data_IF_562856384704
#
_entry.id   IF_562856384704
#
_cell.length_a   1.000
_cell.length_b   1.000
_cell.length_c   1.000
_cell.angle_alpha   90.00
_cell.angle_beta   90.00
_cell.angle_gamma   90.00
#
_symmetry.space_group_name_H-M   'P 1'
#
loop_
_entity.id
_entity.type
_entity.pdbx_description
1 polymer ?
#
# COMPACT_ATOMS: atom_id res chain seq x y z
N UNK A 1 3.09 -10.66 -1.35
CA UNK A 1 3.23 -9.31 -0.39
C UNK A 1 3.14 -8.15 -1.74
N UNK A 2 2.71 -7.11 -1.31
CA UNK A 2 3.27 -5.71 -1.81
C UNK A 2 3.40 -4.66 -1.17
N UNK A 3 4.35 -3.67 -1.06
CA UNK A 3 4.74 -2.53 -0.33
C UNK A 3 4.87 -1.81 -1.31
N UNK A 4 3.62 -0.42 -1.45
CA UNK A 4 3.78 0.98 -1.93
C UNK A 4 4.13 2.09 -1.23
N UNK A 5 5.14 3.02 -2.28
CA UNK A 5 5.89 4.02 -1.24
C UNK A 5 6.50 4.18 -2.10
N UNK A 6 6.80 6.00 -1.75
CA UNK A 6 7.92 6.78 -2.78
C UNK A 6 9.03 6.56 -2.63
N UNK A 7 9.81 5.79 -1.31
CA UNK A 7 10.93 5.81 -1.72
C UNK A 7 12.26 6.56 -1.41
N UNK A 8 11.92 7.64 -1.43
CA UNK A 8 12.77 8.57 -0.94
C UNK A 8 13.58 9.31 0.07
N UNK A 9 14.71 8.35 0.63
CA UNK A 9 15.00 7.67 0.11
C UNK A 9 14.79 6.17 0.92
N UNK A 10 14.67 5.20 0.46
CA UNK A 10 14.78 4.30 0.81
C UNK A 10 15.34 4.32 2.67
N UNK A 11 13.92 4.40 3.66
CA UNK A 11 14.39 4.46 4.97
C UNK A 11 14.37 3.25 5.90
N UNK A 12 15.15 3.44 7.26
CA UNK A 12 15.04 2.26 7.90
C UNK A 12 13.32 2.12 8.52
N UNK A 13 12.65 2.73 8.46
CA UNK A 13 11.02 2.72 8.38
C UNK A 13 10.44 1.47 7.29
N UNK A 14 11.12 2.07 6.34
CA UNK A 14 10.73 0.93 4.99
C UNK A 14 10.99 0.12 5.12
N UNK A 15 12.35 -0.23 5.31
CA UNK A 15 12.83 -1.61 6.14
C UNK A 15 12.30 -2.40 6.75
N UNK A 16 11.85 -1.87 7.78
CA UNK A 16 11.19 -2.56 9.22
C UNK A 16 9.92 -2.67 8.83
N UNK A 17 8.96 -2.22 8.10
CA UNK A 17 7.89 -2.50 7.39
C UNK A 17 7.81 -3.47 6.77
N UNK A 18 9.28 -3.49 5.71
CA UNK A 18 9.32 -4.54 4.68
C UNK A 18 9.07 -6.27 5.51
N UNK A 19 10.41 -5.98 6.34
CA UNK A 19 10.72 -7.33 7.47
C UNK A 19 9.71 -7.81 8.09
N UNK A 20 8.64 -6.62 8.71
CA UNK A 20 7.32 -7.32 9.62
C UNK A 20 6.24 -7.81 9.05
N UNK A 21 5.77 -6.50 7.53
CA UNK A 21 4.93 -7.49 6.59
C UNK A 21 5.21 -9.18 6.27
N UNK A 22 6.85 -9.18 5.86
CA UNK A 22 7.25 -10.41 5.38
C UNK A 22 7.22 -11.39 6.16
N UNK A 23 7.35 -11.30 7.35
CA UNK A 23 7.50 -11.84 8.42
C UNK A 23 6.02 -12.53 8.84
N UNK A 24 4.80 -11.77 8.91
CA UNK A 24 3.65 -12.03 9.19
C UNK A 24 2.96 -12.65 7.97
N UNK A 25 2.87 -11.92 6.55
CA UNK A 25 2.27 -12.77 5.60
C UNK A 25 3.18 -14.27 5.15
N UNK A 26 4.47 -14.96 5.56
CA UNK A 26 4.96 -16.48 5.01
C UNK A 26 4.10 -16.70 6.24
N UNK A 27 3.72 -16.50 7.43
CA UNK A 27 3.38 -16.96 8.50
C UNK A 27 1.69 -17.19 8.46
N UNK A 28 1.36 -16.84 7.47
CA UNK A 28 -0.30 -16.56 7.41
C UNK A 28 -0.34 -18.60 6.51
N UNK A 29 -1.77 -19.34 7.08
CA UNK A 29 -1.97 -20.46 6.97
C UNK A 29 -1.86 -21.05 5.30
N UNK A 30 -2.45 -19.79 4.52
CA UNK A 30 -3.36 -19.64 2.91
C UNK A 30 -1.60 -19.77 2.19
N UNK A 31 -0.35 -19.40 2.81
CA UNK A 31 0.78 -18.48 2.03
C UNK A 31 1.59 -19.69 1.84
N UNK A 32 2.24 -20.09 1.10
CA UNK A 32 3.53 -21.08 0.97
C UNK A 32 4.75 -19.96 0.14
N UNK A 33 5.56 -20.31 1.19
CA UNK A 33 7.03 -19.03 1.50
C UNK A 33 7.88 -19.37 0.19
N UNK A 34 8.01 -20.66 -0.44
CA UNK A 34 8.75 -20.92 -1.64
C UNK A 34 7.84 -20.24 -3.15
N UNK A 35 6.46 -20.16 -2.92
CA UNK A 35 5.64 -19.73 -4.34
C UNK A 35 5.79 -17.53 -3.84
N UNK A 36 5.83 -17.45 -2.50
CA UNK A 36 5.60 -16.52 -2.11
C UNK A 36 6.55 -15.35 -3.39
N UNK A 37 5.74 -13.80 -4.13
CA UNK A 37 6.54 -13.09 -4.58
C UNK A 37 5.99 -11.70 -3.62
N UNK A 38 7.37 -10.90 -3.26
CA UNK A 38 7.44 -9.50 -2.68
C UNK A 38 7.85 -8.77 -3.77
N UNK A 39 7.34 -7.56 -3.75
CA UNK A 39 7.16 -6.25 -4.84
C UNK A 39 7.05 -5.28 -4.18
N UNK A 40 7.44 -4.28 -4.71
CA UNK A 40 7.93 -3.31 -4.04
C UNK A 40 7.36 -2.22 -4.98
N UNK A 41 6.60 -1.47 -4.87
CA UNK A 41 5.68 -0.65 -5.53
C UNK A 41 5.80 0.82 -5.53
N UNK A 42 6.02 1.10 -6.67
CA UNK A 42 6.53 2.75 -6.96
C UNK A 42 4.98 3.58 -8.24
N UNK A 43 4.28 4.35 -7.20
CA UNK A 43 3.81 5.16 -8.41
C UNK A 43 3.95 6.55 -9.17
N UNK A 44 3.48 6.80 -10.02
CA UNK A 44 3.46 7.73 -10.83
C UNK A 44 2.63 8.76 -10.23
N UNK A 45 1.77 8.61 -9.70
CA UNK A 45 0.49 9.09 -9.00
C UNK A 45 1.31 10.03 -8.40
N UNK A 46 2.04 9.90 -7.49
CA UNK A 46 2.77 10.55 -6.23
C UNK A 46 3.72 11.83 -6.77
N UNK A 47 4.07 11.68 -7.91
CA UNK A 47 5.09 12.50 -8.89
C UNK A 47 4.23 14.02 -8.94
N UNK A 48 2.78 13.88 -9.54
CA UNK A 48 2.39 14.59 -10.40
C UNK A 48 1.27 15.32 -8.92
N UNK A 49 1.39 14.99 -8.25
CA UNK A 49 0.64 15.61 -6.99
C UNK A 49 1.49 16.99 -6.13
N UNK A 50 3.03 16.97 -6.65
CA UNK A 50 3.87 18.01 -6.25
C UNK A 50 3.80 19.20 -6.57
N UNK A 51 3.36 19.28 -8.21
CA UNK A 51 3.36 20.15 -8.74
C UNK A 51 4.28 20.24 -9.78
N UNK A 52 5.56 19.74 -9.93
CA UNK A 52 6.79 19.29 -10.20
C UNK A 52 6.48 18.68 -11.91
N UNK A 53 7.28 18.75 -12.86
CA UNK A 53 7.54 17.68 -13.80
C UNK A 53 8.35 16.60 -13.14
N UNK A 54 7.72 15.55 -13.89
CA UNK A 54 8.11 13.90 -13.89
C UNK A 54 9.62 13.86 -13.74
N UNK A 55 10.29 13.54 -13.29
CA UNK A 55 12.00 13.37 -12.59
C UNK A 55 12.08 12.10 -12.88
N UNK A 56 11.93 11.60 -14.32
CA UNK A 56 12.45 10.32 -14.51
C UNK A 56 13.52 9.31 -13.72
N UNK A 57 14.72 10.43 -13.74
CA UNK A 57 15.82 10.06 -13.46
C UNK A 57 16.03 9.63 -11.51
N UNK A 58 14.95 10.53 -11.03
CA UNK A 58 15.45 9.95 -9.64
C UNK A 58 14.12 8.62 -9.48
N UNK A 59 13.07 9.18 -10.17
CA UNK A 59 12.63 7.43 -9.93
C UNK A 59 13.09 6.29 -10.62
N UNK A 60 14.11 6.74 -11.42
CA UNK A 60 14.88 5.34 -11.76
C UNK A 60 15.61 4.79 -10.99
N UNK A 61 16.30 5.95 -10.20
CA UNK A 61 17.57 5.82 -9.54
C UNK A 61 16.92 5.28 -7.90
N UNK A 62 15.41 5.73 -7.75
CA UNK A 62 15.35 4.32 -6.54
C UNK A 62 15.24 3.49 -7.10
N UNK A 63 14.01 3.46 -8.19
CA UNK A 63 14.29 1.52 -8.25
C UNK A 63 15.50 0.73 -8.53
N UNK A 64 16.32 1.44 -8.99
CA UNK A 64 18.07 0.56 -9.24
C UNK A 64 18.11 0.42 -7.44
N UNK A 65 18.13 1.43 -6.67
CA UNK A 65 18.44 1.44 -5.15
C UNK A 65 18.04 -0.24 -4.55
N UNK A 66 16.63 0.00 -5.14
CA UNK A 66 15.79 -1.16 -4.40
C UNK A 66 16.11 -2.70 -4.89
N UNK A 67 16.49 -2.31 -6.42
CA UNK A 67 16.81 -3.53 -7.42
C UNK A 67 18.33 -3.80 -6.59
N UNK A 68 19.52 -2.86 -6.23
CA UNK A 68 20.16 -3.39 -5.37
C UNK A 68 20.39 -4.09 -4.34
N UNK A 69 19.22 -3.48 -3.46
CA UNK A 69 19.13 -4.81 -2.77
C UNK A 69 18.37 -5.59 -2.67
N UNK A 70 18.02 -6.19 -3.41
CA UNK A 70 17.56 -7.69 -3.79
C UNK A 70 16.33 -7.66 -4.06
N UNK A 71 15.50 -6.66 -4.05
CA UNK A 71 14.08 -6.17 -4.21
C UNK A 71 13.35 -6.23 -6.06
N UNK A 72 12.25 -6.92 -5.47
CA UNK A 72 11.30 -6.91 -7.16
C UNK A 72 10.88 -5.64 -7.28
N UNK A 73 10.96 -4.49 -7.94
CA UNK A 73 9.87 -3.10 -7.70
C UNK A 73 9.31 -3.35 -9.22
N UNK A 74 8.41 -2.57 -9.23
CA UNK A 74 7.01 -2.49 -9.99
C UNK A 74 6.62 -0.88 -9.79
N UNK A 75 6.46 -0.39 -11.28
CA UNK A 75 6.67 0.60 -11.34
C UNK A 75 4.70 1.02 -12.41
N UNK A 76 3.86 1.82 -11.56
CA UNK A 76 2.69 2.08 -12.03
C UNK A 76 2.14 3.26 -11.90
N UNK A 77 1.33 3.34 -12.49
CA UNK A 77 0.67 5.49 -12.62
C UNK A 77 -0.60 4.56 -11.76
N UNK A 78 -1.05 3.55 -10.84
CA UNK A 78 -2.01 3.53 -10.38
C UNK A 78 -2.28 4.45 -8.91
N UNK A 79 -3.13 5.32 -8.94
CA UNK A 79 -3.25 6.36 -8.10
C UNK A 79 -3.38 5.64 -6.83
N UNK A 80 -5.03 4.65 -6.90
CA UNK A 80 -5.85 3.80 -6.52
C UNK A 80 -5.56 2.59 -6.05
N UNK A 81 -5.37 2.15 -4.75
CA UNK A 81 -4.76 0.43 -4.04
C UNK A 81 -5.62 -0.53 -4.91
N UNK A 82 -7.22 -0.48 -4.93
CA UNK A 82 -7.68 -1.25 -5.54
C UNK A 82 -7.32 -1.62 -7.07
N UNK A 83 -6.66 -0.91 -7.50
CA UNK A 83 -6.36 -0.79 -9.21
C UNK A 83 -5.20 -1.86 -9.37
N UNK A 84 -3.95 -1.74 -7.89
CA UNK A 84 -3.07 -2.74 -8.17
C UNK A 84 -3.39 -3.77 -7.60
N UNK A 85 -4.19 -4.14 -6.84
CA UNK A 85 -4.67 -5.59 -6.04
C UNK A 85 -5.60 -5.95 -7.52
N UNK A 86 -6.04 -5.74 -8.53
CA UNK A 86 -7.41 -5.94 -9.80
C UNK A 86 -6.16 -6.59 -10.39
N UNK A 87 -5.20 -5.69 -10.80
CA UNK A 87 -3.72 -5.93 -11.43
C UNK A 87 -3.31 -7.21 -11.45
N UNK A 88 -2.82 -7.31 -9.48
CA UNK A 88 -2.48 -8.87 -9.51
C UNK A 88 -3.65 -9.83 -9.38
N UNK A 89 -4.41 -9.79 -9.37
CA UNK A 89 -5.70 -10.84 -9.38
C UNK A 89 -5.94 -10.93 -11.14
N UNK A 90 -5.08 -10.60 -11.74
CA UNK A 90 -5.14 -10.78 -13.00
C UNK A 90 -4.17 -12.06 -13.08
N UNK A 91 -3.32 -12.37 -12.61
CA UNK A 91 -1.87 -13.17 -12.76
C UNK A 91 -2.27 -14.47 -11.29
N UNK A 92 -2.56 -14.56 -10.06
CA UNK A 92 -2.74 -14.68 -9.09
C UNK A 92 -4.42 -15.26 -8.59
N UNK A 93 -4.78 -16.32 -7.84
CA UNK A 93 -5.70 -16.31 -7.47
C UNK A 93 -5.26 -16.58 -5.66
N UNK A 94 -4.17 -16.60 -5.65
CA UNK A 94 -3.31 -17.04 -3.87
C UNK A 94 -2.86 -15.95 -3.44
N UNK A 95 -3.42 -16.18 -1.79
CA UNK A 95 -3.21 -14.60 -0.90
C UNK A 95 -2.45 -13.11 -0.78
N UNK A 96 -3.20 -12.37 -1.00
CA UNK A 96 -2.20 -11.28 -1.20
C UNK A 96 -2.53 -10.50 -0.02
N UNK A 97 -1.26 -9.64 0.15
CA UNK A 97 -1.59 -8.70 1.06
C UNK A 97 -0.66 -7.34 0.98
N UNK A 98 -1.04 -6.27 1.31
CA UNK A 98 -0.86 -5.06 1.03
C UNK A 98 0.15 -4.52 2.23
N UNK A 99 1.07 -3.79 2.80
CA UNK A 99 1.93 -3.26 3.84
C UNK A 99 1.84 -2.30 3.37
N UNK A 100 0.82 -1.10 4.36
CA UNK A 100 0.77 0.19 4.10
C UNK A 100 1.08 1.49 5.71
N UNK A 101 1.76 2.19 5.34
CA UNK A 101 1.27 2.94 6.64
C UNK A 101 -0.10 3.87 7.11
N UNK A 102 -0.40 4.27 8.39
CA UNK A 102 -1.42 4.34 8.79
C UNK A 102 -2.21 6.05 7.84
N UNK A 103 -1.17 6.63 7.56
CA UNK A 103 -1.29 8.17 6.54
C UNK A 103 -1.92 6.99 5.25
N UNK A 104 -1.29 6.41 4.45
CA UNK A 104 -1.49 5.78 3.06
C UNK A 104 -3.07 5.25 3.27
N UNK A 105 -3.32 4.67 4.57
CA UNK A 105 -4.89 3.88 4.94
C UNK A 105 -5.94 4.79 4.91
N UNK A 106 -5.35 5.93 5.54
CA UNK A 106 -6.32 7.24 5.52
C UNK A 106 -6.97 7.80 4.49
N UNK A 107 -6.06 7.85 3.82
CA UNK A 107 -5.79 8.20 1.93
C UNK A 107 -6.50 7.23 0.81
N UNK A 108 -6.68 5.85 1.71
CA UNK A 108 -7.09 5.02 0.84
C UNK A 108 -8.89 5.60 1.13
N UNK A 109 -9.36 6.15 1.94
CA UNK A 109 -10.59 6.36 2.23
C UNK A 109 -11.29 8.14 1.67
N UNK A 110 -10.28 8.56 0.86
CA UNK A 110 -10.43 9.85 -0.03
C UNK A 110 -11.29 9.66 -0.49
N UNK A 111 -12.46 10.42 -0.67
CA UNK A 111 -13.46 10.42 -2.33
C UNK A 111 -13.11 10.62 -3.40
N UNK A 112 -12.41 11.72 -3.13
CA UNK A 112 -11.63 12.20 -4.23
C UNK A 112 -11.13 11.22 -5.44
N UNK A 113 -10.16 10.00 -4.84
CA UNK A 113 -10.06 9.48 -5.68
C UNK A 113 -11.25 8.52 -6.48
N UNK A 114 -12.00 8.40 -6.17
CA UNK A 114 -13.13 7.46 -6.34
C UNK A 114 -14.30 8.34 -7.38
N UNK A 115 -14.04 9.81 -7.85
CA UNK A 115 -15.25 10.49 -8.32
C UNK A 115 -15.36 10.22 -9.89
N UNK A 116 -14.48 9.31 -10.34
CA UNK A 116 -14.78 8.51 -11.57
C UNK A 116 -15.51 7.54 -11.62
N UNK A 117 -15.62 6.79 -10.77
CA UNK A 117 -16.23 5.57 -10.36
C UNK A 117 -17.83 5.51 -10.40
N UNK A 118 -18.45 4.73 -11.04
CA UNK A 118 -20.29 4.98 -10.82
C UNK A 118 -20.73 4.68 -9.71
N UNK A 119 -19.90 3.68 -8.94
CA UNK A 119 -20.46 3.62 -7.45
C UNK A 119 -19.56 3.94 -6.75
N UNK A 120 -18.73 4.99 -6.67
CA UNK A 120 -17.80 5.91 -5.72
C UNK A 120 -16.76 4.90 -5.05
N UNK A 121 -16.71 5.38 -3.58
CA UNK A 121 -15.54 4.59 -3.12
C UNK A 121 -16.14 3.24 -2.83
N UNK A 122 -17.39 3.28 -2.47
CA UNK A 122 -18.16 1.60 -2.83
C UNK A 122 -17.82 0.45 -3.66
N UNK A 123 -17.76 1.19 -4.92
CA UNK A 123 -17.55 0.18 -5.93
C UNK A 123 -16.26 -0.24 -5.44
N UNK A 124 -15.31 0.97 -5.10
CA UNK A 124 -13.49 0.38 -4.62
C UNK A 124 -13.10 -0.54 -3.59
N UNK A 125 -14.26 -0.16 -2.81
CA UNK A 125 -14.36 -0.98 -1.62
C UNK A 125 -14.62 -2.58 -1.94
N UNK A 126 -15.82 -2.57 -2.67
CA UNK A 126 -16.25 -4.14 -3.18
C UNK A 126 -15.40 -4.71 -4.08
N UNK A 127 -14.54 -4.19 -5.01
CA UNK A 127 -13.13 -4.55 -5.30
C UNK A 127 -12.00 -4.50 -4.50
N UNK A 128 -11.80 -4.33 -3.77
CA UNK A 128 -10.91 -4.62 -2.21
C UNK A 128 -11.66 -5.78 -1.40
N UNK A 129 -12.82 -5.95 -1.10
CA UNK A 129 -12.82 -7.28 -0.15
C UNK A 129 -13.27 -8.18 -1.13
N UNK A 130 -13.25 -8.49 -2.27
CA UNK A 130 -14.04 -9.68 -2.74
C UNK A 130 -13.11 -10.47 -2.70
N UNK A 131 -11.49 -9.96 -3.03
CA UNK A 131 -10.37 -10.70 -2.51
C UNK A 131 -9.77 -11.12 -1.51
N UNK A 132 -9.18 -12.27 -1.55
CA UNK A 132 -8.22 -13.07 -0.42
C UNK A 132 -6.93 -12.06 -0.48
N UNK A 133 -7.59 -10.65 0.50
CA UNK A 133 -6.33 -10.00 0.70
C UNK A 133 -6.22 -9.49 1.82
N UNK A 134 -4.96 -9.24 2.61
CA UNK A 134 -4.57 -8.86 4.04
C UNK A 134 -4.30 -7.61 4.01
N UNK A 135 -4.22 -6.66 4.76
CA UNK A 135 -3.66 -5.44 5.01
C UNK A 135 -2.81 -5.63 6.60
N UNK A 136 -1.34 -5.11 6.59
CA UNK A 136 -0.39 -5.22 7.39
C UNK A 136 0.13 -3.33 7.40
N UNK A 137 -0.51 -2.81 8.30
CA UNK A 137 -0.78 -1.65 8.95
C UNK A 137 0.32 -1.42 10.19
N UNK A 138 1.11 -0.54 9.33
CA UNK A 138 2.23 -0.20 9.98
C UNK A 138 2.15 1.34 11.27
N UNK A 139 2.71 1.35 12.01
CA UNK A 139 2.27 1.88 13.19
C UNK A 139 2.58 3.58 12.88
N UNK A 140 2.23 4.66 13.09
CA UNK A 140 1.93 6.13 12.53
C UNK A 140 2.84 6.94 13.94
N UNK A 141 3.91 7.35 14.52
CA UNK A 141 4.50 8.05 15.40
C UNK A 141 3.92 9.36 15.64
N UNK A 142 3.43 10.55 16.02
CA UNK A 142 2.58 11.76 16.35
C UNK A 142 3.77 12.38 17.04
N UNK A 143 4.30 13.35 16.07
CA UNK A 143 5.35 13.83 16.98
C UNK A 143 5.18 14.79 18.03
N UNK A 144 4.11 15.41 17.95
CA UNK A 144 4.40 16.37 19.22
C UNK A 144 3.39 15.42 20.41
N UNK A 145 2.57 14.14 20.26
CA UNK A 145 2.51 13.35 21.86
C UNK A 145 3.34 12.45 22.00
N UNK A 146 4.23 11.76 21.03
CA UNK A 146 5.00 10.76 20.99
C UNK A 146 3.91 9.11 20.90
N UNK A 147 2.88 10.01 20.51
CA UNK A 147 1.32 8.38 20.59
C UNK A 147 1.74 7.82 18.95
N UNK A 148 1.66 6.41 19.60
CA UNK A 148 1.11 5.36 18.11
C UNK A 148 0.08 5.63 17.67
N UNK A 149 0.01 6.20 16.27
CA UNK A 149 -1.35 5.75 16.12
C UNK A 149 -1.89 4.14 14.96
N UNK A 150 -2.36 3.19 15.66
CA UNK A 150 -2.16 1.76 15.14
C UNK A 150 -3.65 1.54 14.49
N UNK A 151 -4.22 0.65 14.55
CA UNK A 151 -5.29 0.05 13.75
C UNK A 151 -6.45 0.59 15.23
N UNK A 152 -6.22 0.18 16.04
CA UNK A 152 -6.89 0.04 17.39
C UNK A 152 -7.56 1.74 18.04
N UNK A 153 -6.53 2.46 17.30
CA UNK A 153 -7.14 4.38 17.90
C UNK A 153 -7.15 5.19 16.82
N UNK A 154 -6.79 5.14 15.57
CA UNK A 154 -7.07 5.65 14.61
C UNK A 154 -8.50 5.81 14.58
N UNK A 155 -8.66 7.27 14.45
CA UNK A 155 -9.54 8.07 14.41
C UNK A 155 -9.88 8.68 12.67
N UNK A 156 -10.76 7.70 12.18
CA UNK A 156 -11.01 8.46 11.16
C UNK A 156 -12.51 8.84 10.74
N UNK A 157 -12.72 9.39 9.92
CA UNK A 157 -13.77 10.12 9.92
C UNK A 157 -15.52 9.00 9.90
N UNK A 158 -16.47 10.13 10.51
CA UNK A 158 -17.38 9.65 10.59
C UNK A 158 -18.52 8.40 9.54
N UNK A 159 -18.03 9.34 8.34
CA UNK A 159 -18.76 8.27 7.52
C UNK A 159 -17.98 7.20 6.59
N UNK A 160 -16.82 7.22 7.05
CA UNK A 160 -15.69 6.18 6.68
C UNK A 160 -15.31 5.34 7.53
N UNK A 161 -15.74 5.49 9.04
CA UNK A 161 -15.30 4.74 10.33
C UNK A 161 -16.42 3.21 9.63
N UNK A 162 -18.10 3.60 9.31
CA UNK A 162 -17.98 1.50 9.36
C UNK A 162 -17.20 1.04 8.17
N UNK A 163 -16.62 1.84 7.20
CA UNK A 163 -15.72 0.95 5.82
C UNK A 163 -14.63 0.50 6.87
N UNK A 164 -14.39 1.09 7.50
CA UNK A 164 -13.20 0.90 7.99
C UNK A 164 -13.56 -0.30 9.29
N UNK A 165 -14.71 -0.34 9.86
CA UNK A 165 -14.57 -1.80 10.18
C UNK A 165 -14.24 -3.22 9.70
N UNK A 166 -14.56 -2.99 8.53
CA UNK A 166 -13.99 -4.25 7.89
C UNK A 166 -12.49 -4.55 7.77
N UNK A 167 -11.52 -3.70 8.23
CA UNK A 167 -10.66 -3.84 7.87
C UNK A 167 -9.23 -3.95 9.50
#
# INVERSE_FOLDING_TARGET
LALRGSFRPVTKVNMDMFEKSKELFLNEKKVDPEKTQIIFEITLSNLKAEGGEINERDFLDRAELLCSLGQNVMITDYQEYFKLVEYFSEFTRERMALAIGVNNLIQIFDEKYYRGLSGGILEAFGKLFYRDLKIYLYPYKVQDTGEYLTSENLKVHPRIKELYKFF
#
